data_IF_470463260700
#
_entry.id   IF_470463260700
#
_cell.length_a   1.000
_cell.length_b   1.000
_cell.length_c   1.000
_cell.angle_alpha   90.00
_cell.angle_beta   90.00
_cell.angle_gamma   90.00
#
_symmetry.space_group_name_H-M   'P 1'
#
loop_
_entity.id
_entity.type
_entity.pdbx_description
1 polymer ?
#
# COMPACT_ATOMS: atom_id res chain seq x y z
N UNK A 1 -8.70 -0.60 5.50
CA UNK A 1 -8.72 -1.04 3.91
C UNK A 1 -9.10 -2.18 3.46
N UNK A 2 -8.97 -3.27 3.58
CA UNK A 2 -9.36 -4.78 3.34
C UNK A 2 -10.37 -5.07 1.99
N UNK A 3 -11.63 -3.77 2.52
CA UNK A 3 -12.95 -3.95 1.09
C UNK A 3 -13.00 -3.35 -0.09
N UNK A 4 -11.80 -2.16 -0.53
CA UNK A 4 -12.31 -1.24 -1.41
C UNK A 4 -12.15 -1.41 -2.73
N UNK A 5 -11.73 -2.66 -3.04
CA UNK A 5 -11.98 -3.00 -4.03
C UNK A 5 -13.33 -3.71 -4.64
N UNK A 6 -13.91 -4.05 -3.57
CA UNK A 6 -14.92 -4.73 -3.57
C UNK A 6 -16.45 -3.60 -3.71
N UNK A 7 -16.21 -2.52 -3.99
CA UNK A 7 -17.39 -1.79 -4.34
C UNK A 7 -18.36 -1.47 -5.67
N UNK A 8 -19.69 -2.28 -5.58
CA UNK A 8 -20.17 -2.28 -6.55
C UNK A 8 -20.27 -0.90 -7.70
N UNK A 9 -19.79 -0.06 -7.39
CA UNK A 9 -19.09 1.07 -8.29
C UNK A 9 -18.03 0.58 -8.95
N UNK A 10 -17.26 -0.19 -9.16
CA UNK A 10 -15.91 -0.82 -9.49
C UNK A 10 -17.03 -2.12 -10.36
N UNK A 11 -17.65 -2.50 -9.93
CA UNK A 11 -18.31 -4.16 -10.33
C UNK A 11 -19.15 -3.78 -12.15
N UNK A 12 -19.49 -2.26 -12.24
CA UNK A 12 -20.92 -2.70 -13.59
C UNK A 12 -20.74 -1.59 -14.32
N UNK A 13 -20.78 -0.14 -14.22
CA UNK A 13 -20.89 0.70 -15.20
C UNK A 13 -19.45 1.29 -15.95
N UNK A 14 -18.51 1.29 -14.95
CA UNK A 14 -17.61 2.73 -15.18
C UNK A 14 -16.13 1.39 -16.06
N UNK A 15 -15.63 0.47 -15.52
CA UNK A 15 -14.63 -0.18 -16.11
C UNK A 15 -13.60 0.19 -15.73
N UNK A 16 -13.80 0.86 -14.81
CA UNK A 16 -12.28 1.13 -14.15
C UNK A 16 -11.65 0.21 -13.39
N UNK A 17 -11.91 -0.80 -12.94
CA UNK A 17 -11.41 -1.83 -12.11
C UNK A 17 -10.52 -2.47 -13.39
N UNK A 18 -10.63 -2.19 -14.49
CA UNK A 18 -9.78 -3.01 -15.75
C UNK A 18 -8.73 -1.96 -15.99
N UNK A 19 -8.20 -0.81 -15.44
CA UNK A 19 -7.57 0.42 -15.57
C UNK A 19 -6.81 0.80 -13.91
N UNK A 20 -7.11 -0.33 -13.30
CA UNK A 20 -6.23 -0.21 -12.28
C UNK A 20 -4.67 -0.52 -12.59
N UNK A 21 -3.71 0.48 -12.62
CA UNK A 21 -2.48 0.35 -12.65
C UNK A 21 -1.28 -0.02 -11.59
N UNK A 22 -1.68 -0.31 -10.48
CA UNK A 22 -1.16 -0.35 -8.92
C UNK A 22 -1.86 -0.08 -7.89
N UNK A 23 -1.96 -1.29 -7.37
CA UNK A 23 -2.30 -1.45 -5.84
C UNK A 23 -1.38 -1.22 -4.89
N UNK A 24 -1.03 -0.44 -4.14
CA UNK A 24 -0.45 -0.28 -2.89
C UNK A 24 -0.85 -0.49 -1.28
N UNK A 25 -0.80 -1.58 -0.49
CA UNK A 25 -1.41 -1.77 0.23
C UNK A 25 -0.55 -2.15 1.82
N UNK A 26 -1.31 -2.00 2.98
CA UNK A 26 -0.76 -2.46 4.24
C UNK A 26 -1.30 -3.11 4.97
N UNK A 27 -0.87 -3.79 6.04
CA UNK A 27 -1.31 -4.93 7.12
C UNK A 27 -2.77 -6.01 6.54
N UNK A 28 -3.78 -5.99 6.93
CA UNK A 28 -4.97 -6.34 6.62
C UNK A 28 -4.94 -6.09 5.14
N UNK A 29 -5.15 -4.52 4.83
CA UNK A 29 -5.41 -4.34 3.29
C UNK A 29 -4.52 -4.92 1.87
N UNK A 30 -3.19 -5.65 2.81
CA UNK A 30 -2.48 -6.37 1.94
C UNK A 30 -3.32 -7.80 1.02
N UNK A 31 -3.61 -8.55 1.92
CA UNK A 31 -4.80 -9.28 1.73
C UNK A 31 -5.61 -9.45 0.42
N UNK A 32 -6.59 -8.16 0.69
CA UNK A 32 -7.21 -8.01 -0.85
C UNK A 32 -6.70 -7.52 -1.79
N UNK A 33 -5.21 -6.87 -1.23
CA UNK A 33 -4.76 -6.05 -2.84
C UNK A 33 -4.26 -7.88 -3.17
N UNK A 34 -3.55 -8.19 -2.82
CA UNK A 34 -2.51 -9.48 -3.41
C UNK A 34 -3.65 -10.60 -4.38
N UNK A 35 -5.02 -10.45 -3.51
CA UNK A 35 -5.70 -11.52 -4.44
C UNK A 35 -6.38 -10.64 -5.34
N UNK A 36 -6.25 -9.20 -5.81
CA UNK A 36 -6.82 -8.84 -6.28
C UNK A 36 -5.90 -8.76 -7.56
N UNK A 37 -4.30 -8.63 -6.99
CA UNK A 37 -3.44 -8.70 -8.54
C UNK A 37 -3.60 -10.11 -8.79
N UNK A 38 -3.67 -10.55 -7.75
CA UNK A 38 -3.53 -12.33 -8.62
C UNK A 38 -5.10 -12.86 -9.65
N UNK A 39 -5.93 -12.34 -9.10
CA UNK A 39 -6.97 -12.22 -9.98
C UNK A 39 -8.13 -11.28 -10.61
N UNK A 40 -7.83 -10.10 -10.77
CA UNK A 40 -8.26 -9.60 -10.89
C UNK A 40 -9.60 -9.15 -10.72
N UNK A 41 -10.96 -8.54 -11.43
CA UNK A 41 -12.38 -8.53 -11.27
C UNK A 41 -13.13 -10.10 -11.01
N UNK A 42 -12.24 -11.22 -11.13
CA UNK A 42 -12.59 -12.36 -10.94
C UNK A 42 -12.64 -12.37 -9.24
N UNK A 43 -11.73 -11.91 -8.71
CA UNK A 43 -12.27 -11.70 -6.97
C UNK A 43 -13.47 -11.47 -6.46
N UNK A 44 -14.20 -10.46 -7.22
CA UNK A 44 -15.13 -10.19 -6.62
C UNK A 44 -16.29 -11.28 -6.73
N UNK A 45 -16.42 -12.12 -7.29
CA UNK A 45 -16.76 -13.45 -7.30
C UNK A 45 -16.42 -14.48 -6.21
N UNK A 46 -15.58 -14.84 -5.36
CA UNK A 46 -15.37 -15.24 -4.24
C UNK A 46 -14.45 -15.12 -2.86
N UNK A 47 -14.25 -14.08 -3.16
CA UNK A 47 -12.86 -13.04 -2.25
C UNK A 47 -14.08 -12.91 -0.80
N UNK A 48 -15.40 -12.77 -0.78
CA UNK A 48 -16.13 -12.81 0.36
C UNK A 48 -16.53 -13.91 0.72
N UNK A 49 -16.40 -15.25 0.24
CA UNK A 49 -16.49 -16.57 0.89
C UNK A 49 -15.29 -16.97 1.22
N UNK A 50 -14.44 -16.92 0.39
CA UNK A 50 -12.99 -17.41 0.55
C UNK A 50 -12.02 -16.48 2.19
N UNK A 51 -12.68 -15.53 2.50
CA UNK A 51 -11.68 -14.87 3.45
C UNK A 51 -12.75 -13.77 4.37
N UNK A 52 -13.89 -12.84 3.61
CA UNK A 52 -14.07 -11.92 4.73
C UNK A 52 -15.52 -12.90 5.49
N UNK A 53 -15.77 -13.98 5.17
CA UNK A 53 -16.79 -14.83 5.82
C UNK A 53 -16.17 -15.84 6.51
N UNK A 54 -14.65 -15.87 6.65
CA UNK A 54 -13.82 -17.21 7.32
C UNK A 54 -13.06 -16.66 8.75
N UNK A 55 -13.55 -17.97 9.70
CA UNK A 55 -12.74 -17.47 11.17
C UNK A 55 -11.34 -18.07 10.73
N UNK A 56 -10.30 -17.19 10.59
CA UNK A 56 -8.77 -17.23 10.34
C UNK A 56 -8.30 -16.87 11.51
N UNK A 57 -8.79 -16.31 12.35
CA UNK A 57 -8.61 -16.29 13.78
C UNK A 57 -8.49 -17.14 14.52
N UNK A 58 -9.67 -18.36 14.41
CA UNK A 58 -9.56 -19.83 15.03
C UNK A 58 -8.28 -20.71 14.48
N UNK A 59 -7.78 -20.62 13.00
CA UNK A 59 -6.74 -21.46 12.32
C UNK A 59 -5.68 -20.75 13.27
N UNK A 60 -5.47 -19.41 12.98
CA UNK A 60 -4.22 -18.55 14.10
C UNK A 60 -4.23 -19.15 15.82
N UNK A 61 -5.00 -19.28 16.17
CA UNK A 61 -4.91 -19.72 17.65
C UNK A 61 -4.21 -21.37 18.36
N UNK A 62 -2.67 -21.11 17.96
CA UNK A 62 -1.82 -21.73 18.48
C UNK A 62 -2.16 -21.95 20.08
N UNK A 63 -2.14 -23.16 20.42
CA UNK A 63 -2.76 -24.09 21.90
C UNK A 63 -1.34 -23.13 23.05
N UNK A 64 -2.40 -22.87 24.14
CA UNK A 64 -1.05 -22.06 24.64
C UNK A 64 -0.47 -23.53 25.31
N UNK A 65 1.22 -22.98 24.92
CA UNK A 65 2.04 -24.47 25.05
C UNK A 65 3.25 -23.64 25.74
N UNK A 66 3.96 -24.32 26.96
CA UNK A 66 5.14 -23.49 28.11
C UNK A 66 6.02 -23.43 26.52
N UNK A 67 6.36 -23.85 25.44
CA UNK A 67 6.99 -23.28 24.25
C UNK A 67 6.97 -21.77 24.13
N UNK A 68 5.25 -21.80 24.01
CA UNK A 68 4.92 -20.17 23.32
C UNK A 68 5.52 -19.01 24.64
N UNK A 69 5.44 -19.65 25.76
CA UNK A 69 5.62 -18.57 26.54
C UNK A 69 7.38 -18.18 26.31
N UNK A 70 8.00 -18.97 25.99
CA UNK A 70 9.68 -18.54 25.70
C UNK A 70 9.75 -17.94 24.29
N UNK A 71 8.57 -17.94 23.60
CA UNK A 71 8.34 -16.95 22.27
C UNK A 71 7.83 -15.85 22.38
N UNK A 72 7.21 -15.44 23.61
CA UNK A 72 6.89 -14.08 24.13
C UNK A 72 8.24 -13.68 24.05
N UNK A 73 9.44 -14.02 24.75
CA UNK A 73 10.78 -13.59 24.68
C UNK A 73 11.73 -13.31 23.86
N UNK A 74 10.88 -13.88 22.36
CA UNK A 74 11.48 -14.10 20.84
C UNK A 74 10.37 -12.85 20.06
N UNK A 75 9.96 -12.37 20.50
CA UNK A 75 9.33 -11.04 20.18
C UNK A 75 7.99 -11.42 19.42
N UNK A 76 6.74 -12.31 19.79
CA UNK A 76 5.62 -12.40 19.60
C UNK A 76 4.99 -13.59 20.17
N UNK A 77 3.82 -13.46 20.45
CA UNK A 77 3.15 -14.71 20.34
C UNK A 77 2.87 -15.76 19.64
N UNK A 78 2.73 -15.13 18.59
CA UNK A 78 1.99 -16.23 17.32
C UNK A 78 3.07 -16.42 16.37
N UNK A 79 3.60 -17.18 15.77
CA UNK A 79 4.85 -17.00 14.96
C UNK A 79 4.13 -16.32 13.48
N UNK A 80 4.40 -16.11 12.01
CA UNK A 80 3.50 -15.78 11.10
C UNK A 80 3.84 -16.79 10.09
N UNK A 81 3.92 -18.07 10.90
CA UNK A 81 3.61 -18.67 9.76
C UNK A 81 2.74 -19.65 9.68
N UNK A 82 1.53 -19.63 10.76
CA UNK A 82 -0.16 -20.01 10.74
C UNK A 82 -0.40 -19.04 9.79
N UNK A 83 -0.69 -17.96 9.64
CA UNK A 83 -1.14 -16.67 8.49
C UNK A 83 -0.71 -17.22 7.25
N UNK A 84 0.59 -17.49 7.10
CA UNK A 84 1.57 -17.78 5.88
C UNK A 84 0.69 -18.97 5.19
N UNK A 85 0.89 -20.15 6.11
CA UNK A 85 0.20 -21.61 5.52
C UNK A 85 -1.49 -21.52 5.14
N UNK A 86 -2.32 -20.25 6.05
CA UNK A 86 -3.82 -20.37 5.85
C UNK A 86 -3.82 -20.00 4.28
N UNK A 87 -3.21 -18.80 4.25
CA UNK A 87 -3.29 -17.50 3.33
C UNK A 87 -2.88 -18.44 1.86
N UNK A 88 -1.74 -19.33 1.76
CA UNK A 88 -1.76 -20.04 0.93
C UNK A 88 -2.44 -21.49 0.74
N UNK A 89 -3.04 -21.96 1.65
CA UNK A 89 -4.01 -23.04 1.53
C UNK A 89 -5.07 -22.50 0.73
N UNK A 90 -5.95 -21.37 1.46
CA UNK A 90 -7.55 -20.98 1.12
C UNK A 90 -7.01 -20.42 -0.20
N UNK A 91 -6.07 -19.02 -0.04
CA UNK A 91 -6.47 -17.61 -1.23
C UNK A 91 -5.13 -17.87 -2.48
N UNK A 92 -4.11 -18.20 -1.78
CA UNK A 92 -2.64 -17.99 -2.75
C UNK A 92 -2.35 -18.73 -3.64
N UNK A 93 -2.51 -20.02 -2.89
CA UNK A 93 -2.34 -21.31 -3.55
C UNK A 93 -0.96 -21.24 -4.00
N UNK A 94 0.18 -20.81 -2.49
CA UNK A 94 1.54 -21.16 -3.01
C UNK A 94 1.77 -19.81 -4.45
N UNK A 95 0.71 -19.00 -4.63
CA UNK A 95 1.40 -18.47 -5.54
C UNK A 95 2.58 -17.04 -5.07
N UNK A 96 3.27 -16.49 -5.81
CA UNK A 96 4.46 -15.93 -6.08
C UNK A 96 4.53 -14.41 -6.76
N UNK A 97 5.11 -13.08 -6.44
CA UNK A 97 4.96 -11.99 -7.26
C UNK A 97 5.17 -12.05 -8.77
N UNK A 98 5.75 -13.42 -9.04
CA UNK A 98 6.47 -13.78 -9.98
C UNK A 98 4.85 -14.30 -11.20
N UNK A 99 3.58 -14.48 -10.53
CA UNK A 99 2.59 -14.57 -11.24
C UNK A 99 1.52 -13.57 -10.72
N UNK A 100 1.87 -12.23 -10.28
CA UNK A 100 1.37 -11.09 -10.07
C UNK A 100 2.28 -10.75 -11.27
N UNK A 101 3.42 -10.61 -11.78
CA UNK A 101 3.92 -9.74 -12.38
C UNK A 101 4.01 -10.59 -14.21
N UNK A 102 3.43 -11.76 -14.12
CA UNK A 102 3.22 -11.98 -15.92
C UNK A 102 1.55 -11.66 -16.12
N UNK A 103 1.02 -11.12 -15.28
CA UNK A 103 -0.36 -10.43 -15.33
C UNK A 103 -0.44 -9.07 -15.50
N UNK A 104 0.75 -8.23 -15.62
CA UNK A 104 1.08 -7.05 -15.70
C UNK A 104 0.46 -6.03 -15.60
N UNK A 105 -0.94 -6.05 -14.96
CA UNK A 105 -1.54 -5.09 -14.29
C UNK A 105 -2.56 -5.69 -13.42
N UNK A 106 -2.93 -5.27 -12.06
CA UNK A 106 -2.52 -4.14 -11.68
C UNK A 106 -0.65 -3.99 -11.15
N UNK A 107 0.52 -3.21 -11.17
CA UNK A 107 1.21 -3.44 -10.18
C UNK A 107 1.25 -4.22 -8.68
N UNK A 108 1.77 -4.61 -7.94
CA UNK A 108 1.83 -4.79 -6.58
C UNK A 108 2.65 -4.14 -5.60
N UNK A 109 2.76 -3.40 -5.03
CA UNK A 109 3.28 -3.16 -3.33
C UNK A 109 2.42 -3.37 -2.49
N UNK A 110 3.40 -3.80 -1.77
CA UNK A 110 2.74 -4.57 -0.24
C UNK A 110 4.01 -3.97 0.62
N UNK A 111 3.58 -3.26 1.45
CA UNK A 111 4.42 -2.54 2.25
C UNK A 111 4.39 -3.00 3.91
N UNK A 112 5.71 -2.93 4.50
CA UNK A 112 6.00 -3.11 6.01
C UNK A 112 6.93 -2.49 6.40
N UNK A 113 7.31 -2.71 7.71
CA UNK A 113 8.52 -1.49 8.36
C UNK A 113 9.62 -2.56 8.98
N UNK A 114 10.52 -1.95 7.79
CA UNK A 114 11.73 -2.45 8.88
C UNK A 114 12.25 -2.33 9.79
N UNK A 115 12.32 -2.60 10.83
CA UNK A 115 12.64 -2.15 12.67
C UNK A 115 13.83 -1.57 12.96
N UNK A 116 14.94 -2.31 11.91
CA UNK A 116 16.41 -2.24 11.94
C UNK A 116 16.88 -0.31 11.94
N UNK A 117 16.43 -0.02 10.19
CA UNK A 117 16.69 0.88 9.51
C UNK A 117 15.37 1.88 9.94
N UNK A 118 14.64 1.65 10.80
CA UNK A 118 12.72 2.61 10.74
C UNK A 118 12.62 2.98 9.56
N UNK A 119 12.50 2.39 8.84
CA UNK A 119 11.92 2.99 7.09
C UNK A 119 10.78 2.00 6.66
N UNK A 120 10.12 2.57 6.05
CA UNK A 120 9.32 1.27 5.00
C UNK A 120 10.03 0.78 4.12
N UNK A 121 9.58 -0.43 4.14
CA UNK A 121 10.07 -1.40 3.81
C UNK A 121 8.84 -1.84 2.79
N UNK A 122 8.94 -1.84 1.01
CA UNK A 122 7.96 -2.24 -0.02
C UNK A 122 8.54 -3.22 -0.64
N UNK A 123 8.04 -4.20 -0.90
CA UNK A 123 7.95 -5.58 -1.80
C UNK A 123 7.94 -5.25 -3.02
N UNK A 124 9.15 -4.82 -3.91
CA UNK A 124 9.04 -4.25 -4.97
C UNK A 124 10.28 -5.03 -5.44
N UNK A 125 10.69 -4.23 -6.95
CA UNK A 125 11.78 -4.89 -7.89
C UNK A 125 13.35 -3.86 -6.99
N UNK A 126 13.06 -2.86 -6.90
CA UNK A 126 13.81 -2.11 -6.25
C UNK A 126 14.89 -2.15 -4.87
N UNK A 127 13.44 -2.68 -4.44
CA UNK A 127 14.16 -3.37 -3.13
C UNK A 127 14.64 -4.56 -2.60
N UNK A 128 13.86 -5.48 -3.55
CA UNK A 128 14.55 -6.63 -3.54
C UNK A 128 16.10 -6.66 -4.59
N UNK A 129 16.59 -5.50 -5.60
CA UNK A 129 17.10 -5.60 -6.41
C UNK A 129 18.55 -4.96 -5.10
N UNK A 130 18.28 -4.11 -4.01
CA UNK A 130 18.77 -4.15 -3.23
C UNK A 130 19.48 -5.15 -2.18
N UNK A 131 18.45 -5.92 -1.98
CA UNK A 131 18.57 -7.23 -0.90
C UNK A 131 19.59 -8.53 -1.90
N UNK A 132 19.87 -8.25 -3.56
CA UNK A 132 20.45 -9.40 -4.54
C UNK A 132 19.42 -10.10 -4.38
N UNK A 133 18.01 -10.24 -4.35
CA UNK A 133 17.06 -11.52 -3.98
C UNK A 133 16.00 -10.79 -5.64
N UNK A 134 15.81 -12.19 -5.74
CA UNK A 134 14.35 -12.07 -7.08
C UNK A 134 13.16 -11.65 -6.21
N UNK A 135 12.41 -11.03 -6.53
CA UNK A 135 11.33 -10.49 -5.73
C UNK A 135 10.00 -11.94 -6.97
N UNK A 136 10.59 -11.62 -8.15
CA UNK A 136 9.81 -12.80 -8.49
C UNK A 136 9.33 -14.41 -7.84
N UNK A 137 10.31 -15.10 -7.16
CA UNK A 137 10.22 -15.90 -6.65
C UNK A 137 9.84 -16.02 -5.08
N UNK A 138 9.49 -14.60 -4.70
CA UNK A 138 8.75 -14.29 -3.21
C UNK A 138 7.84 -14.92 -3.20
N UNK A 139 7.23 -15.52 -2.24
CA UNK A 139 5.83 -15.92 -1.92
C UNK A 139 5.01 -15.24 -1.36
N UNK A 140 3.44 -14.58 -2.07
CA UNK A 140 2.75 -13.54 -1.67
C UNK A 140 2.14 -13.31 -0.24
N UNK A 141 2.13 -15.08 0.27
CA UNK A 141 1.59 -15.02 1.71
C UNK A 141 2.90 -14.57 2.43
N UNK A 142 3.85 -14.48 2.34
CA UNK A 142 5.01 -14.31 3.36
C UNK A 142 4.86 -12.70 3.31
N UNK A 143 5.17 -11.93 2.43
CA UNK A 143 4.89 -10.82 2.10
C UNK A 143 4.07 -9.97 2.79
N UNK A 144 2.26 -10.63 2.87
CA UNK A 144 1.05 -10.10 3.63
C UNK A 144 1.36 -10.26 4.85
N UNK A 145 2.16 -11.31 5.45
CA UNK A 145 1.80 -11.87 6.87
C UNK A 145 2.81 -10.96 7.06
N UNK A 146 4.10 -10.44 6.46
CA UNK A 146 5.10 -9.11 7.13
C UNK A 146 4.56 -7.73 7.34
N UNK A 147 3.62 -7.65 6.21
CA UNK A 147 2.58 -6.08 6.11
C UNK A 147 1.56 -6.56 7.42
N UNK A 148 0.89 -7.65 7.61
CA UNK A 148 0.51 -7.34 8.40
C UNK A 148 1.01 -7.83 10.01
N UNK A 149 2.14 -8.31 10.21
CA UNK A 149 2.69 -9.00 11.39
C UNK A 149 3.15 -7.46 12.69
N UNK A 150 1.39 -7.20 13.24
CA UNK A 150 1.36 -6.28 14.11
C UNK A 150 2.37 -6.82 15.14
N UNK A 151 2.87 -5.66 16.11
CA UNK A 151 3.73 -5.99 17.44
C UNK A 151 2.93 -6.87 18.17
N UNK A 152 3.61 -7.39 19.17
CA UNK A 152 3.16 -8.38 19.84
C UNK A 152 2.49 -9.97 19.95
N UNK A 153 1.38 -9.31 19.13
CA UNK A 153 0.64 -10.37 18.30
C UNK A 153 1.07 -10.85 17.42
N UNK A 154 1.94 -11.11 16.44
CA UNK A 154 2.85 -11.56 15.55
C UNK A 154 4.56 -11.52 15.85
N UNK A 155 5.49 -12.24 15.75
CA UNK A 155 6.97 -12.10 15.42
C UNK A 155 7.17 -11.71 14.49
N UNK A 156 8.46 -11.12 13.88
CA UNK A 156 8.89 -10.66 13.43
C UNK A 156 8.81 -11.12 11.46
N UNK A 157 8.70 -11.14 10.71
CA UNK A 157 8.80 -12.02 9.35
C UNK A 157 10.52 -11.33 9.10
N UNK A 158 11.08 -12.60 8.52
CA UNK A 158 12.79 -12.48 8.83
C UNK A 158 12.81 -12.68 7.59
N UNK A 159 13.32 -11.59 6.72
CA UNK A 159 13.94 -11.86 5.15
C UNK A 159 15.36 -12.28 5.18
N UNK A 160 16.05 -13.08 4.53
CA UNK A 160 17.54 -13.22 3.87
C UNK A 160 18.22 -11.90 3.16
N UNK A 161 19.28 -11.03 3.89
CA UNK A 161 20.05 -10.59 2.75
C UNK A 161 21.05 -10.77 2.26
N UNK A 162 20.82 -10.66 0.96
CA UNK A 162 22.48 -10.93 -0.28
C UNK A 162 23.11 -9.93 -0.12
N UNK A 163 22.72 -8.74 0.25
CA UNK A 163 23.41 -7.31 -0.75
C UNK A 163 24.54 -7.25 -0.19
N UNK A 164 25.45 -8.01 0.51
CA UNK A 164 26.58 -8.28 0.89
C UNK A 164 27.90 -9.02 -0.81
N UNK A 165 27.08 -10.14 -1.59
CA UNK A 165 27.28 -10.53 -2.48
C UNK A 165 26.65 -9.70 -4.15
N UNK A 166 26.45 -8.63 -3.70
CA UNK A 166 25.30 -7.86 -5.11
C UNK A 166 26.77 -7.22 -5.56
N UNK A 167 26.31 -7.50 -7.50
CA UNK A 167 27.67 -6.85 -8.15
C UNK A 167 27.45 -5.92 -8.83
N UNK A 168 26.09 -5.92 -8.62
CA UNK A 168 25.32 -4.49 -9.67
C UNK A 168 25.65 -3.12 -8.56
N UNK A 169 26.12 -1.90 -9.55
CA UNK A 169 25.97 -0.86 -8.95
C UNK A 169 24.63 -0.69 -7.60
N UNK A 170 25.04 0.56 -6.81
CA UNK A 170 23.26 1.06 -6.05
C UNK A 170 22.95 1.93 -7.01
N UNK A 171 21.56 1.96 -6.54
CA UNK A 171 20.21 2.64 -7.53
C UNK A 171 20.81 4.37 -7.51
N UNK A 172 21.06 4.58 -8.97
CA UNK A 172 21.29 5.79 -8.90
C UNK A 172 20.53 7.18 -8.30
N UNK A 173 19.29 6.40 -7.61
CA UNK A 173 18.33 7.37 -6.86
C UNK A 173 19.23 7.78 -5.64
N UNK A 174 19.50 6.61 -5.22
CA UNK A 174 19.58 6.24 -3.83
C UNK A 174 21.30 7.01 -3.61
N UNK A 175 22.59 6.71 -4.63
CA UNK A 175 23.94 7.78 -4.75
C UNK A 175 23.45 9.08 -4.63
N UNK A 176 22.50 9.44 -5.67
CA UNK A 176 22.17 11.06 -5.47
C UNK A 176 21.41 11.71 -3.89
N UNK A 177 20.58 10.55 -3.86
CA UNK A 177 19.99 11.48 -2.11
C UNK A 177 20.82 10.94 -0.83
N UNK A 178 21.72 10.08 -1.26
CA UNK A 178 23.59 10.42 -0.13
C UNK A 178 24.18 11.53 -0.37
N UNK A 179 24.56 11.76 -1.76
CA UNK A 179 25.68 12.71 -2.31
C UNK A 179 24.82 14.29 -2.12
N UNK A 180 23.90 14.50 -1.64
CA UNK A 180 23.06 15.92 -1.49
C UNK A 180 22.12 16.41 -0.29
N UNK A 181 22.77 16.95 0.30
CA UNK A 181 22.31 17.56 1.96
C UNK A 181 21.00 17.94 1.86
N UNK A 182 21.02 18.08 0.75
CA UNK A 182 19.47 19.07 0.89
C UNK A 182 18.32 17.80 0.41
N UNK A 183 18.74 16.79 0.15
CA UNK A 183 17.34 15.81 0.05
C UNK A 183 16.45 15.25 0.79
N UNK A 184 15.57 15.04 0.52
CA UNK A 184 14.13 14.98 1.45
C UNK A 184 14.58 14.13 2.46
N UNK A 185 14.38 14.25 3.61
CA UNK A 185 14.59 13.40 4.71
C UNK A 185 14.45 12.33 4.65
N UNK A 186 13.16 11.55 3.94
CA UNK A 186 12.27 10.09 4.07
C UNK A 186 13.54 9.68 2.80
N UNK A 187 13.89 10.04 1.41
CA UNK A 187 14.30 9.73 0.63
C UNK A 187 15.62 9.35 0.67
N UNK A 188 16.35 10.34 1.93
CA UNK A 188 18.05 10.26 2.73
C UNK A 188 17.64 8.71 3.14
N UNK A 189 16.60 8.55 4.34
CA UNK A 189 17.01 7.79 4.96
C UNK A 189 16.21 6.50 4.67
N UNK A 190 15.90 5.97 3.35
CA UNK A 190 15.79 4.90 2.61
C UNK A 190 16.65 4.55 1.47
N UNK A 191 17.72 5.66 1.37
CA UNK A 191 18.79 5.37 0.44
C UNK A 191 19.94 4.97 1.33
N UNK A 192 19.68 5.77 2.37
CA UNK A 192 21.06 4.51 3.82
C UNK A 192 20.35 3.34 4.05
N UNK A 193 19.18 3.14 4.22
CA UNK A 193 18.64 1.89 4.54
C UNK A 193 19.47 1.25 3.52
N UNK A 194 19.07 0.88 2.02
CA UNK A 194 19.80 0.16 0.70
C UNK A 194 21.03 0.36 1.06
N UNK A 195 22.00 1.38 1.68
CA UNK A 195 23.56 1.32 1.55
C UNK A 195 23.71 0.08 2.43
N UNK A 196 23.13 0.40 3.61
CA UNK A 196 23.63 -0.75 5.01
C UNK A 196 23.18 -2.10 4.42
N UNK A 197 22.09 -2.45 3.54
CA UNK A 197 21.69 -3.55 3.19
C UNK A 197 22.94 -4.26 2.20
N UNK A 198 23.74 -3.62 1.24
CA UNK A 198 24.85 -3.99 0.46
C UNK A 198 26.21 -3.37 0.82
N UNK A 199 26.03 -2.96 2.06
CA UNK A 199 27.69 -2.50 2.51
C UNK A 199 28.10 -3.38 4.35
N UNK A 200 27.20 -3.54 4.69
CA UNK A 200 27.16 -4.09 5.93
C UNK A 200 27.03 -5.00 5.85
N UNK A 201 28.14 -6.09 6.43
CA UNK A 201 28.65 -7.88 6.23
C UNK A 201 27.53 -8.29 7.38
N UNK A 202 27.54 -7.32 8.24
CA UNK A 202 26.61 -8.25 9.47
C UNK A 202 24.88 -7.82 9.61
N UNK A 203 24.62 -6.86 8.41
CA UNK A 203 23.17 -7.02 8.02
C UNK A 203 22.87 -8.40 7.62
N UNK A 204 22.73 -9.01 8.11
CA UNK A 204 21.97 -10.85 7.52
C UNK A 204 20.64 -10.70 7.46
N UNK A 205 20.19 -9.97 7.91
CA UNK A 205 18.40 -10.48 7.96
C UNK A 205 17.97 -9.01 8.24
N UNK A 206 16.73 -8.61 7.10
CA UNK A 206 16.07 -8.11 7.79
C UNK A 206 14.38 -8.37 7.90
N UNK A 207 14.48 -7.79 9.34
CA UNK A 207 12.95 -7.86 10.42
C UNK A 207 12.20 -6.90 10.09
N UNK A 208 10.82 -7.33 9.82
CA UNK A 208 9.79 -6.46 9.27
C UNK A 208 8.61 -6.71 9.97
N UNK A 209 7.77 -6.11 10.55
CA UNK A 209 6.69 -5.45 10.98
C UNK A 209 5.63 -5.19 10.41
N UNK A 210 4.49 -4.84 10.82
CA UNK A 210 3.14 -4.35 10.62
C UNK A 210 4.03 -2.87 9.60
N UNK A 211 3.36 -2.97 8.38
CA UNK A 211 3.92 -1.50 7.81
C UNK A 211 2.66 -0.31 8.02
N UNK A 212 1.69 -0.46 8.89
CA UNK A 212 1.22 1.14 9.59
C UNK A 212 2.27 1.63 10.49
N UNK A 213 3.41 1.21 10.86
CA UNK A 213 4.02 1.90 11.61
C UNK A 213 5.31 2.49 11.27
N UNK A 214 5.38 2.56 9.81
CA UNK A 214 6.08 3.24 9.01
C UNK A 214 5.60 4.07 7.94
N UNK A 215 4.30 3.78 7.25
CA UNK A 215 3.46 4.21 6.35
C UNK A 215 2.31 2.62 6.40
N UNK A 216 1.14 3.77 6.67
CA UNK A 216 -0.18 3.28 7.32
C UNK A 216 -0.83 3.37 6.11
N UNK A 217 -1.09 3.83 4.74
CA UNK A 217 -1.42 4.16 3.48
C UNK A 217 -1.12 4.03 2.68
N UNK A 218 0.51 3.51 2.81
CA UNK A 218 1.13 2.35 1.91
C UNK A 218 1.06 3.55 0.33
N UNK A 219 1.83 5.03 0.65
CA UNK A 219 2.05 5.46 -0.28
C UNK A 219 3.57 6.24 -0.09
N UNK A 220 4.01 6.16 0.51
CA UNK A 220 5.86 6.17 0.36
C UNK A 220 6.35 5.79 -0.63
N UNK A 221 6.04 4.56 -0.92
CA UNK A 221 6.85 3.94 -2.38
C UNK A 221 6.21 4.93 -3.54
N UNK A 222 5.27 5.39 -4.01
CA UNK A 222 5.06 6.47 -5.04
C UNK A 222 6.12 7.99 -4.42
N UNK A 223 6.01 8.01 -2.61
CA UNK A 223 6.68 9.30 -2.85
C UNK A 223 8.06 9.22 -3.21
N UNK A 224 8.81 8.20 -2.99
CA UNK A 224 10.23 8.19 -2.83
C UNK A 224 10.27 8.13 -4.46
N UNK A 225 9.43 7.24 -5.72
CA UNK A 225 10.05 7.22 -6.99
C UNK A 225 9.54 8.76 -7.51
N UNK A 226 9.12 9.88 -6.93
CA UNK A 226 9.00 11.10 -7.21
C UNK A 226 10.04 11.81 -6.73
N UNK A 227 10.39 11.84 -5.48
CA UNK A 227 11.54 12.30 -4.98
C UNK A 227 12.83 11.90 -5.71
N UNK A 228 13.20 10.53 -5.98
CA UNK A 228 13.69 10.03 -6.41
C UNK A 228 14.40 10.39 -8.51
N UNK A 229 13.63 11.26 -8.85
CA UNK A 229 13.38 11.08 -9.92
C UNK A 229 14.01 12.21 -10.53
N UNK A 230 14.78 11.97 -11.77
CA UNK A 230 15.55 12.47 -13.07
C UNK A 230 14.51 13.39 -13.69
N UNK A 231 13.84 12.91 -14.06
CA UNK A 231 12.63 14.20 -14.80
C UNK A 231 11.11 14.22 -14.59
N UNK A 232 10.16 15.34 -14.89
CA UNK A 232 9.31 15.20 -14.61
C UNK A 232 8.50 14.64 -14.73
N UNK A 233 8.07 13.59 -15.67
CA UNK A 233 7.35 12.24 -16.37
C UNK A 233 7.41 11.00 -14.98
N UNK A 234 8.66 11.10 -15.03
CA UNK A 234 9.13 9.70 -14.12
C UNK A 234 8.24 9.53 -12.57
N UNK A 235 7.31 8.58 -11.86
CA UNK A 235 8.24 7.39 -12.65
C UNK A 235 7.68 6.87 -13.87
N UNK A 236 6.34 7.29 -14.74
CA UNK A 236 5.93 6.76 -16.03
C UNK A 236 7.46 6.69 -16.92
N UNK A 237 7.33 6.06 -17.90
CA UNK A 237 8.01 6.66 -19.63
C UNK A 237 7.43 8.01 -20.65
N UNK A 238 8.01 8.76 -20.79
CA UNK A 238 7.65 9.65 -21.72
C UNK A 238 6.76 9.71 -22.49
N UNK A 239 6.30 8.67 -23.28
CA UNK A 239 5.40 8.18 -23.55
C UNK A 239 4.41 7.80 -23.10
N UNK A 240 3.94 7.24 -21.91
CA UNK A 240 3.22 7.18 -21.02
C UNK A 240 2.41 8.41 -20.83
N UNK A 241 3.55 9.84 -20.17
CA UNK A 241 3.03 10.92 -19.89
C UNK A 241 2.42 12.06 -20.68
N UNK A 242 3.29 11.76 -21.92
CA UNK A 242 2.17 12.07 -23.46
C UNK A 242 1.05 11.96 -23.74
N UNK A 243 0.81 10.85 -23.18
CA UNK A 243 -0.76 9.74 -23.72
C UNK A 243 -1.78 10.15 -22.10
N UNK A 244 -1.23 10.78 -21.36
CA UNK A 244 -1.96 10.95 -19.40
C UNK A 244 -2.82 12.09 -20.14
N UNK A 245 -4.39 11.64 -19.85
CA UNK A 245 -4.87 12.76 -19.35
C UNK A 245 -5.51 12.95 -18.33
N UNK A 246 -5.46 12.00 -17.59
CA UNK A 246 -6.09 12.13 -15.85
C UNK A 246 -5.72 11.02 -14.98
N UNK A 247 -5.42 11.02 -13.57
CA UNK A 247 -4.52 10.54 -12.62
C UNK A 247 -5.52 10.47 -11.84
N UNK A 248 -5.93 8.89 -11.54
CA UNK A 248 -6.73 9.19 -10.31
C UNK A 248 -5.80 8.31 -8.90
N UNK A 249 -5.96 8.83 -7.74
CA UNK A 249 -5.78 8.11 -6.48
C UNK A 249 -6.99 7.56 -5.89
N UNK A 250 -6.86 6.72 -5.15
CA UNK A 250 -8.13 6.47 -4.39
C UNK A 250 -7.11 6.19 -2.97
N UNK A 251 -7.01 6.18 -2.03
CA UNK A 251 -6.70 6.65 -0.54
C UNK A 251 -7.81 5.94 0.34
N UNK A 252 -7.62 4.56 0.66
CA UNK A 252 -8.50 3.90 1.75
C UNK A 252 -7.63 3.55 3.11
N UNK A 253 -8.75 4.66 4.13
CA UNK A 253 -8.41 4.85 5.50
C UNK A 253 -8.83 4.14 6.76
N UNK A 254 -8.90 2.95 6.92
CA UNK A 254 -10.18 2.76 8.05
C UNK A 254 -9.43 2.39 9.56
N UNK A 255 -8.77 4.04 9.66
CA UNK A 255 -8.25 4.04 10.83
C UNK A 255 -9.69 4.33 11.92
N UNK A 256 -9.39 4.20 13.37
CA UNK A 256 -10.23 4.35 13.91
C UNK A 256 -9.90 5.90 14.82
N UNK A 257 -10.99 6.41 15.58
CA UNK A 257 -10.85 7.20 16.46
C UNK A 257 -9.95 6.96 17.65
N UNK A 258 -8.94 7.61 18.15
CA UNK A 258 -8.64 7.05 19.37
C UNK A 258 -9.78 7.31 20.53
N UNK A 259 -9.81 5.88 21.28
CA UNK A 259 -10.40 5.32 21.57
C UNK A 259 -9.58 4.10 23.14
N UNK A 260 -10.04 3.91 23.83
CA UNK A 260 -9.29 2.67 24.76
C UNK A 260 -10.03 2.85 26.19
N UNK A 261 -10.03 2.03 27.22
CA UNK A 261 -10.30 1.92 28.27
C UNK A 261 -9.41 2.47 29.26
N UNK A 262 -7.96 2.73 28.88
CA UNK A 262 -6.50 2.42 29.74
C UNK A 262 -6.87 4.45 29.87
N UNK A 263 -7.77 5.30 29.38
CA UNK A 263 -7.48 6.30 29.72
C UNK A 263 -8.40 7.03 30.59
N UNK A 264 -9.81 5.58 31.27
CA UNK A 264 -10.41 5.91 31.94
C UNK A 264 -9.80 5.36 33.87
N UNK A 265 -8.30 5.14 33.73
CA UNK A 265 -7.63 4.53 35.02
C UNK A 265 -6.27 5.17 35.19
N UNK A 266 -5.90 5.31 36.15
CA UNK A 266 -4.63 5.97 36.54
C UNK A 266 -3.20 4.77 36.00
N UNK A 267 -3.95 3.21 36.35
CA UNK A 267 -3.17 2.52 36.14
C UNK A 267 -3.25 1.76 34.70
N UNK A 268 -2.08 1.85 33.89
CA UNK A 268 -2.15 1.22 32.49
C UNK A 268 -1.65 0.01 32.60
N UNK A 269 -2.05 -1.36 32.14
CA UNK A 269 -1.04 -2.11 31.56
C UNK A 269 -0.31 -1.96 30.77
N UNK A 270 0.78 -2.79 30.62
CA UNK A 270 2.13 -2.54 29.88
C UNK A 270 1.43 -3.13 28.22
N UNK A 271 0.70 -4.02 27.96
CA UNK A 271 -0.03 -4.30 26.75
C UNK A 271 -0.74 -3.04 26.47
N UNK A 272 -1.61 -2.64 26.70
CA UNK A 272 -2.54 -1.24 26.41
C UNK A 272 -1.08 -0.02 26.22
N UNK A 273 -0.65 0.64 27.18
CA UNK A 273 0.93 1.15 26.56
C UNK A 273 1.57 1.03 25.28
N UNK A 274 1.82 -0.61 25.18
CA UNK A 274 2.86 -0.54 24.24
C UNK A 274 1.58 -0.31 22.32
N UNK A 275 0.52 -0.96 23.07
CA UNK A 275 -0.40 -0.88 21.74
C UNK A 275 -0.39 0.58 21.47
N UNK A 276 -0.99 1.47 22.46
CA UNK A 276 -1.36 2.97 22.42
C UNK A 276 0.11 3.20 21.92
N UNK A 277 1.07 2.97 21.94
CA UNK A 277 2.59 3.93 21.31
C UNK A 277 2.15 3.66 19.87
N UNK A 278 2.02 2.30 19.67
CA UNK A 278 2.01 1.95 18.09
C UNK A 278 0.80 2.84 17.73
N UNK A 279 -0.21 2.93 17.87
CA UNK A 279 -1.42 3.38 17.19
C UNK A 279 -1.07 4.91 17.14
N UNK A 280 -0.52 5.15 18.65
CA UNK A 280 0.06 7.23 18.28
C UNK A 280 1.37 7.03 16.96
N UNK A 281 1.61 5.89 16.85
CA UNK A 281 2.76 6.47 16.07
C UNK A 281 2.26 6.42 14.25
N UNK A 282 1.49 5.26 13.99
CA UNK A 282 0.12 5.29 13.12
C UNK A 282 -0.39 6.55 12.46
N UNK A 283 -0.86 6.97 13.44
CA UNK A 283 -2.47 7.72 13.68
C UNK A 283 -1.17 9.37 12.70
N UNK A 284 -0.15 9.54 13.61
CA UNK A 284 0.68 10.31 13.29
C UNK A 284 1.70 10.39 12.13
N UNK A 285 1.66 9.18 11.21
CA UNK A 285 2.27 8.84 10.24
C UNK A 285 0.90 9.22 9.18
N UNK A 286 0.02 8.10 9.01
CA UNK A 286 -0.56 8.85 7.93
C UNK A 286 -1.30 9.95 8.20
N UNK A 287 -1.44 11.28 8.93
CA UNK A 287 -1.46 12.66 8.84
C UNK A 287 -0.60 13.19 8.21
N UNK A 288 0.96 13.16 8.62
CA UNK A 288 2.34 13.42 7.31
C UNK A 288 2.17 13.30 6.25
N UNK A 289 2.05 11.81 5.44
CA UNK A 289 2.27 10.86 4.66
C UNK A 289 1.05 10.89 3.69
N UNK A 290 -0.16 11.67 4.12
CA UNK A 290 -1.42 11.98 3.13
C UNK A 290 -1.42 13.06 2.95
N UNK A 291 -0.89 14.14 3.70
CA UNK A 291 -0.75 15.74 3.44
C UNK A 291 0.38 15.67 2.34
N UNK A 292 1.56 15.44 2.68
CA UNK A 292 3.13 15.32 1.66
C UNK A 292 2.36 14.38 0.39
N UNK A 293 1.75 13.69 0.56
CA UNK A 293 1.92 13.16 -0.44
C UNK A 293 1.04 14.17 -1.83
N UNK A 294 -0.29 14.62 -1.07
CA UNK A 294 -1.53 15.42 -1.41
C UNK A 294 -0.79 17.04 -2.50
N UNK A 295 0.23 17.11 -1.33
CA UNK A 295 1.27 18.55 -1.66
C UNK A 295 2.10 17.78 -2.80
N UNK A 296 2.39 16.34 -2.79
CA UNK A 296 3.80 16.47 -3.98
C UNK A 296 2.94 15.97 -5.34
N UNK A 297 1.52 15.13 -4.87
CA UNK A 297 1.19 15.19 -6.36
C UNK A 297 0.39 16.16 -7.24
N UNK A 298 0.32 17.65 -6.77
CA UNK A 298 0.00 18.73 -6.84
C UNK A 298 1.26 19.23 -7.69
N UNK A 299 2.45 19.64 -7.09
CA UNK A 299 3.81 19.87 -7.45
C UNK A 299 4.00 18.42 -8.65
N UNK A 300 3.57 17.60 -8.94
CA UNK A 300 3.70 16.51 -10.20
C UNK A 300 3.06 16.93 -11.23
N UNK A 301 2.33 17.37 -10.41
CA UNK A 301 0.89 17.66 -11.93
C UNK A 301 1.39 19.09 -12.40
N UNK A 302 1.85 20.27 -11.97
CA UNK A 302 2.26 21.72 -12.55
C UNK A 302 3.73 20.91 -13.36
N UNK A 303 4.41 19.99 -12.53
CA UNK A 303 5.71 19.88 -13.44
C UNK A 303 5.93 19.38 -14.88
N UNK A 304 4.60 18.27 -14.74
CA UNK A 304 4.22 17.53 -15.66
C UNK A 304 4.04 18.42 -16.85
N UNK A 305 3.02 18.93 -16.52
CA UNK A 305 2.33 19.90 -17.62
C UNK A 305 3.06 21.22 -17.97
N UNK A 306 4.20 21.86 -17.08
CA UNK A 306 5.13 22.14 -18.13
C UNK A 306 5.83 21.75 -18.57
N UNK A 307 6.64 20.62 -18.54
CA UNK A 307 7.31 19.99 -19.53
C UNK A 307 6.31 19.11 -20.51
N UNK A 308 5.51 18.93 -20.93
CA UNK A 308 4.99 18.94 -21.66
C UNK A 308 4.58 19.84 -23.14
N UNK A 309 4.72 20.63 -22.02
CA UNK A 309 4.18 22.08 -22.49
C UNK A 309 5.63 22.85 -23.24
N UNK A 310 6.67 22.31 -23.21
CA UNK A 310 7.75 22.42 -23.83
C UNK A 310 7.95 21.60 -24.72
N UNK A 311 7.16 20.47 -24.87
CA UNK A 311 7.57 19.53 -25.50
C UNK A 311 7.55 19.85 -27.50
N UNK A 312 8.38 19.82 -28.08
CA UNK A 312 8.33 19.89 -29.86
C UNK A 312 6.56 19.41 -30.02
N UNK A 313 5.99 19.85 -30.90
CA UNK A 313 4.45 19.28 -31.42
C UNK A 313 4.79 17.62 -32.70
N UNK A 314 5.99 18.26 -32.75
CA UNK A 314 6.48 17.13 -34.03
C UNK A 314 6.55 15.53 -32.67
N UNK A 315 7.10 15.62 -31.86
CA UNK A 315 7.80 14.54 -31.22
C UNK A 315 6.48 14.21 -30.13
N UNK A 316 5.19 15.33 -29.34
CA UNK A 316 4.43 14.94 -29.08
C UNK A 316 3.24 13.77 -29.98
N UNK A 317 3.32 14.61 -31.19
CA UNK A 317 2.39 13.31 -32.35
C UNK A 317 2.98 12.47 -32.51
N UNK A 318 4.20 12.13 -32.36
CA UNK A 318 5.26 10.61 -33.05
C UNK A 318 4.84 9.99 -31.67
N UNK A 319 4.94 10.52 -30.05
CA UNK A 319 4.26 9.04 -29.29
C UNK A 319 2.50 9.24 -28.90
N UNK A 320 2.51 10.13 -29.25
CA UNK A 320 0.14 9.97 -29.64
C UNK A 320 0.01 9.03 -30.80
N UNK A 321 1.06 8.36 -31.82
CA UNK A 321 0.60 8.18 -32.92
C UNK A 321 -0.46 8.54 -33.76
N UNK A 322 -0.65 10.04 -34.03
CA UNK A 322 -1.66 10.93 -34.06
C UNK A 322 -1.33 11.98 -34.56
N UNK A 323 -1.98 12.33 -35.42
CA UNK A 323 -1.88 13.70 -36.69
C UNK A 323 -3.04 15.07 -35.66
N UNK A 324 -3.81 14.36 -34.75
CA UNK A 324 -5.05 15.67 -33.97
C UNK A 324 -4.11 16.39 -33.24
N UNK A 325 -4.74 17.83 -32.94
CA UNK A 325 -4.61 18.71 -32.29
C UNK A 325 -3.86 17.74 -30.73
N UNK A 326 -3.11 18.32 -30.18
CA UNK A 326 -2.15 17.72 -29.20
C UNK A 326 -2.43 19.18 -27.94
N UNK A 327 -3.29 18.99 -26.96
CA UNK A 327 -3.60 20.21 -25.81
C UNK A 327 -1.94 20.00 -24.47
N UNK A 328 -1.24 20.38 -24.07
CA UNK A 328 -0.29 20.06 -23.21
C UNK A 328 -0.74 20.28 -21.68
N UNK A 329 -2.12 21.22 -21.74
CA UNK A 329 -2.85 21.42 -20.82
C UNK A 329 -3.94 20.36 -20.45
N UNK A 330 -3.97 19.39 -21.24
CA UNK A 330 -5.32 18.30 -20.61
C UNK A 330 -4.77 17.25 -19.84
N UNK A 331 -4.57 17.55 -18.52
CA UNK A 331 -3.87 16.52 -17.70
C UNK A 331 -4.44 17.09 -16.27
N UNK A 332 -5.22 16.02 -15.62
CA UNK A 332 -5.64 16.26 -13.92
C UNK A 332 -5.55 15.03 -13.51
N UNK A 333 -5.03 15.41 -11.98
CA UNK A 333 -4.52 14.52 -10.91
C UNK A 333 -5.62 14.66 -10.08
N UNK A 334 -6.22 13.23 -9.59
CA UNK A 334 -7.34 13.55 -8.71
C UNK A 334 -7.00 12.51 -7.64
N UNK A 335 -7.12 13.10 -6.42
CA UNK A 335 -6.90 12.57 -4.86
C UNK A 335 -8.00 12.08 -4.33
N UNK A 336 -8.91 11.04 -4.43
CA UNK A 336 -9.86 10.60 -3.08
C UNK A 336 -9.50 9.89 -2.16
N UNK A 337 -9.69 10.44 -1.10
CA UNK A 337 -9.42 10.27 0.36
C UNK A 337 -10.96 9.42 0.68
N UNK A 338 -10.94 8.03 1.30
CA UNK A 338 -12.19 7.39 1.48
C UNK A 338 -12.04 6.86 3.10
N UNK A 339 -13.02 7.25 3.81
CA UNK A 339 -12.68 6.94 4.98
C UNK A 339 -14.21 7.37 6.27
N UNK A 340 -14.18 6.54 7.55
CA UNK A 340 -15.30 6.70 7.96
C UNK A 340 -16.40 7.81 8.36
N UNK A 341 -15.42 8.89 9.08
CA UNK A 341 -14.86 10.36 9.10
C UNK A 341 -16.51 10.77 7.87
N UNK A 342 -15.92 10.31 6.72
CA UNK A 342 -16.92 10.78 5.43
C UNK A 342 -18.53 10.10 5.52
N UNK A 343 -18.92 9.40 6.50
CA UNK A 343 -19.92 8.98 6.31
C UNK A 343 -21.17 10.02 6.93
N UNK A 344 -21.88 10.61 5.87
CA UNK A 344 -22.44 11.50 6.26
C UNK A 344 -23.70 11.39 7.54
N UNK A 345 -23.96 9.66 7.71
CA UNK A 345 -25.08 9.19 8.89
C UNK A 345 -23.74 8.88 9.82
N UNK A 346 -24.28 9.75 11.09
CA UNK A 346 -23.48 9.72 12.23
C UNK A 346 -24.07 8.40 13.14
N UNK A 347 -24.88 7.66 12.98
CA UNK A 347 -25.41 6.50 13.11
C UNK A 347 -24.59 5.59 12.69
N UNK A 348 -24.26 5.56 11.39
CA UNK A 348 -23.78 4.50 10.54
C UNK A 348 -22.41 4.82 10.84
N UNK A 349 -21.80 5.86 11.08
CA UNK A 349 -20.39 6.02 11.13
C UNK A 349 -20.28 5.93 12.44
N UNK A 350 -20.61 5.92 13.57
CA UNK A 350 -20.44 5.27 14.82
C UNK A 350 -20.49 3.76 14.98
N UNK A 351 -21.20 2.97 13.93
CA UNK A 351 -21.26 1.31 13.90
C UNK A 351 -20.16 1.35 12.74
N UNK A 352 -19.20 1.64 12.17
CA UNK A 352 -18.12 1.54 11.10
C UNK A 352 -16.96 1.67 12.09
N UNK A 353 -16.71 2.91 12.90
CA UNK A 353 -15.82 2.92 13.84
C UNK A 353 -15.75 1.74 15.02
N UNK A 354 -17.01 1.23 15.45
CA UNK A 354 -16.69 0.20 16.55
C UNK A 354 -16.54 -0.99 15.95
N UNK A 355 -16.57 -1.26 14.80
CA UNK A 355 -16.28 -2.19 14.01
C UNK A 355 -14.33 -2.77 14.01
N UNK A 356 -13.91 -3.69 14.64
CA UNK A 356 -12.77 -4.29 15.40
C UNK A 356 -11.81 -4.73 14.44
N UNK A 357 -10.67 -4.33 14.64
CA UNK A 357 -9.78 -4.89 13.32
C UNK A 357 -9.03 -6.44 13.74
N UNK A 358 -10.08 -6.99 13.14
CA UNK A 358 -9.82 -8.41 13.32
C UNK A 358 -9.68 -9.00 11.91
N UNK A 359 -9.78 -10.33 11.74
CA UNK A 359 -9.59 -11.63 10.76
C UNK A 359 -11.16 -11.89 10.19
N UNK A 360 -11.57 -12.13 11.49
CA UNK A 360 -13.06 -12.06 11.76
C UNK A 360 -13.75 -11.18 11.76
N UNK A 361 -14.73 -11.59 10.91
CA UNK A 361 -15.49 -9.94 10.74
C UNK A 361 -16.78 -11.03 10.88
N UNK A 362 -18.06 -9.81 11.42
CA UNK A 362 -19.45 -10.72 11.67
C UNK A 362 -20.17 -9.89 9.82
N UNK A 363 -21.23 -11.09 9.52
CA UNK A 363 -21.46 -10.89 8.05
C UNK A 363 -21.95 -9.09 8.44
N UNK A 364 -22.94 -8.83 8.93
CA UNK A 364 -23.46 -7.79 8.90
C UNK A 364 -22.87 -6.45 9.07
N UNK A 365 -21.43 -6.64 9.67
CA UNK A 365 -20.41 -5.17 9.74
C UNK A 365 -19.77 -5.40 8.43
N UNK A 366 -19.59 -7.05 7.76
CA UNK A 366 -18.89 -6.83 6.26
C UNK A 366 -19.82 -6.22 5.37
N UNK A 367 -21.27 -6.52 5.20
CA UNK A 367 -22.24 -5.81 4.08
C UNK A 367 -22.05 -3.92 4.49
N UNK A 368 -22.20 -4.13 6.19
CA UNK A 368 -21.90 -1.93 6.34
C UNK A 368 -20.99 -1.73 5.54
N UNK A 369 -19.94 -2.36 5.80
CA UNK A 369 -18.40 -1.69 5.39
C UNK A 369 -18.77 -1.60 4.02
N UNK A 370 -19.10 -2.70 2.77
CA UNK A 370 -19.13 -2.62 1.43
C UNK A 370 -19.61 -1.56 1.34
N UNK A 371 -21.36 -1.17 1.04
CA UNK A 371 -22.35 -0.60 1.25
C UNK A 371 -21.51 0.96 1.64
N UNK A 372 -21.25 0.91 2.66
CA UNK A 372 -20.46 2.49 3.18
C UNK A 372 -18.95 3.07 2.26
N UNK A 373 -18.14 2.23 1.74
CA UNK A 373 -17.09 2.16 1.13
C UNK A 373 -18.05 3.18 -0.49
N UNK A 374 -18.70 1.98 -1.04
CA UNK A 374 -19.28 2.71 -1.73
C UNK A 374 -19.74 3.95 -1.70
N UNK A 375 -20.54 4.04 -0.71
CA UNK A 375 -21.67 5.38 -0.88
C UNK A 375 -20.86 6.76 -0.69
N UNK A 376 -19.52 6.82 0.83
CA UNK A 376 -18.86 7.51 0.43
C UNK A 376 -18.10 7.92 -1.01
N UNK A 377 -17.53 6.79 -1.69
CA UNK A 377 -17.12 7.01 -2.81
C UNK A 377 -17.97 7.78 -3.87
N UNK A 378 -18.93 6.90 -3.91
CA UNK A 378 -19.96 8.09 -5.07
C UNK A 378 -20.20 9.21 -4.37
N UNK A 379 -20.38 9.78 -3.47
CA UNK A 379 -20.43 11.33 -2.94
C UNK A 379 -19.32 11.87 -3.14
N UNK A 380 -18.22 11.71 -2.78
CA UNK A 380 -16.59 12.00 -3.24
C UNK A 380 -16.48 13.55 -4.48
N UNK A 381 -16.28 14.49 -4.26
CA UNK A 381 -16.51 15.23 -5.07
C UNK A 381 -15.45 15.21 -6.37
N UNK A 382 -14.13 15.00 -5.73
CA UNK A 382 -12.70 14.53 -6.83
C UNK A 382 -13.07 12.83 -7.68
N UNK A 383 -13.92 12.38 -7.31
CA UNK A 383 -14.21 11.15 -7.86
C UNK A 383 -15.45 11.39 -8.48
N UNK A 384 -16.16 12.10 -8.63
CA UNK A 384 -17.04 12.85 -9.68
C UNK A 384 -16.64 13.51 -10.49
N UNK A 385 -15.88 14.23 -10.15
CA UNK A 385 -14.96 15.22 -11.38
C UNK A 385 -13.87 14.60 -12.08
N UNK A 386 -13.65 13.63 -11.58
CA UNK A 386 -13.00 12.36 -12.71
C UNK A 386 -14.00 11.51 -13.42
N UNK A 387 -14.72 11.01 -13.06
CA UNK A 387 -16.11 10.47 -13.97
C UNK A 387 -16.50 11.32 -15.15
N UNK A 388 -17.05 12.63 -14.67
CA UNK A 388 -17.17 13.76 -15.80
C UNK A 388 -16.50 14.08 -17.05
N UNK A 389 -15.19 14.06 -16.41
CA UNK A 389 -14.39 14.04 -17.60
C UNK A 389 -14.46 12.91 -18.65
N UNK A 390 -15.14 12.04 -18.67
CA UNK A 390 -15.08 10.85 -19.34
C UNK A 390 -17.03 11.04 -20.28
N UNK A 391 -17.69 12.00 -19.80
CA UNK A 391 -18.64 12.07 -20.64
C UNK A 391 -18.73 13.13 -21.39
N UNK A 392 -18.04 14.47 -20.76
CA UNK A 392 -17.82 15.31 -21.98
C UNK A 392 -16.99 14.98 -23.20
N UNK A 393 -16.25 13.80 -23.49
CA UNK A 393 -15.48 13.42 -24.79
C UNK A 393 -16.63 11.77 -25.40
N UNK A 394 -17.33 11.32 -24.51
CA UNK A 394 -18.60 10.45 -25.43
C UNK A 394 -19.31 10.63 -26.43
N UNK A 395 -19.25 12.24 -26.62
CA UNK A 395 -19.73 12.67 -27.85
C UNK A 395 -19.39 13.91 -29.00
N UNK A 396 -18.17 12.81 -29.25
CA UNK A 396 -17.64 13.63 -30.63
C UNK A 396 -17.05 12.08 -30.99
#
# INVERSE_FOLDING_TARGET
>A
STLFPYTTLFRSRTGLIDQVDLVSSVSGGSITAAYFALKGKAMMEDFEAKFLSQDVEESLRTSVSPLNIVRLTSGGVNDSTGLQSWLDENLFKNATFGDVLRRRRPALWINASDIYNRTPFVFNQSTFGALCSDLSTFPLSEAVAASAAVPIVFAPVVIRNYGDRCQSAMPEWAERALGNSNSASILRANAEAIKRYREHTDVKYVKLLDGGLTDNLGLTGMLLARLGANAPYEPMSEREAVRMRRLLFIVVDAGRPPGGDWAKSVNTDASDLIQAVADTAVDANVRNTYDTFAAQLKSWNRELVDWRCKLPLEKARAMLDTNRTWNCKDLSFHVVKVTFEQMPDPGVRDKLERIPTRFKIEKENIDLLLDSAGAILRRNSAFQRFLAFDEKRGIN
#
